data_IF_412622964760
#
_entry.id   IF_412622964760
#
_cell.length_a   1.000
_cell.length_b   1.000
_cell.length_c   1.000
_cell.angle_alpha   90.00
_cell.angle_beta   90.00
_cell.angle_gamma   90.00
#
_symmetry.space_group_name_H-M   'P 1'
#
loop_
_entity.id
_entity.type
_entity.pdbx_description
1 polymer ?
#
# COMPACT_ATOMS: atom_id res chain seq x y z
N UNK A 1 1.01 -33.54 22.43
CA UNK A 1 0.81 -32.45 22.71
C UNK A 1 2.48 -31.53 22.22
N UNK A 2 2.62 -30.72 21.30
CA UNK A 2 3.69 -30.08 21.62
C UNK A 2 3.97 -29.16 22.68
N UNK A 3 5.50 -29.27 23.15
CA UNK A 3 5.89 -28.63 24.09
C UNK A 3 6.45 -27.29 23.79
N UNK A 4 5.54 -26.64 23.31
CA UNK A 4 6.07 -24.61 23.27
C UNK A 4 6.44 -24.19 24.24
N UNK A 5 7.50 -23.32 24.85
CA UNK A 5 8.11 -22.85 25.33
C UNK A 5 6.62 -21.63 25.40
N UNK A 6 7.10 -20.84 26.50
CA UNK A 6 6.00 -19.22 26.42
C UNK A 6 5.99 -18.59 25.76
N UNK A 7 7.18 -17.96 25.13
CA UNK A 7 7.78 -17.14 24.21
C UNK A 7 7.18 -17.65 22.65
N UNK A 8 7.37 -18.99 22.49
CA UNK A 8 7.30 -19.65 21.42
C UNK A 8 5.85 -19.37 20.51
N UNK A 9 4.79 -20.08 22.16
CA UNK A 9 3.61 -19.88 22.31
C UNK A 9 2.80 -18.65 21.79
N UNK A 10 3.65 -17.60 22.66
CA UNK A 10 3.23 -16.43 22.20
C UNK A 10 3.29 -15.81 20.73
N UNK A 11 4.42 -16.44 20.32
CA UNK A 11 4.37 -15.93 18.77
C UNK A 11 4.25 -16.42 17.88
N UNK A 12 3.51 -17.33 18.03
CA UNK A 12 2.23 -18.27 17.39
C UNK A 12 1.23 -17.26 17.36
N UNK A 13 0.69 -16.75 18.48
CA UNK A 13 -0.47 -15.88 18.79
C UNK A 13 -0.43 -14.36 17.83
N UNK A 14 0.78 -14.07 18.28
CA UNK A 14 1.08 -12.67 16.98
C UNK A 14 1.01 -13.48 15.96
N UNK A 15 1.58 -14.41 15.47
CA UNK A 15 1.91 -14.38 14.05
C UNK A 15 0.21 -14.89 13.51
N UNK A 16 -0.53 -15.83 14.01
CA UNK A 16 -2.14 -15.78 14.02
C UNK A 16 -2.74 -14.69 13.15
N UNK A 17 -2.74 -13.60 14.59
CA UNK A 17 -2.58 -12.08 14.39
C UNK A 17 -2.45 -11.29 13.27
N UNK A 18 -1.49 -11.31 12.92
CA UNK A 18 -0.57 -10.85 11.66
C UNK A 18 -1.65 -11.53 10.25
N UNK A 19 -1.35 -13.17 10.45
CA UNK A 19 -2.57 -13.44 9.50
C UNK A 19 -3.64 -13.50 9.41
N UNK A 20 -4.02 -12.55 10.29
CA UNK A 20 -5.61 -11.91 10.08
C UNK A 20 -6.54 -13.20 11.03
N UNK A 21 -5.67 -14.40 11.37
CA UNK A 21 -6.46 -15.77 12.16
C UNK A 21 -7.01 -15.75 13.31
N UNK A 22 -6.33 -14.05 14.35
CA UNK A 22 -6.92 -13.95 15.31
C UNK A 22 -7.29 -12.41 15.82
N UNK A 23 -8.27 -12.11 16.50
CA UNK A 23 -8.30 -10.60 16.73
C UNK A 23 -7.18 -9.99 17.48
N UNK A 24 -6.83 -8.88 16.88
CA UNK A 24 -5.40 -7.99 17.44
C UNK A 24 -5.67 -7.74 18.64
N UNK A 25 -6.85 -7.36 19.46
CA UNK A 25 -6.82 -7.11 20.39
C UNK A 25 -6.46 -8.05 21.65
N UNK A 26 -6.16 -9.64 20.93
CA UNK A 26 -6.06 -11.06 21.90
C UNK A 26 -4.59 -11.08 21.96
N UNK A 27 -3.51 -10.00 21.08
CA UNK A 27 -2.06 -10.52 20.99
C UNK A 27 -1.83 -8.44 21.56
N UNK A 28 -2.65 -7.81 21.95
CA UNK A 28 -2.02 -6.32 22.17
C UNK A 28 -1.50 -6.49 23.55
N UNK A 29 -1.82 -6.93 24.49
CA UNK A 29 -1.25 -6.75 25.66
C UNK A 29 0.20 -7.42 25.97
N UNK A 30 0.58 -8.72 24.77
CA UNK A 30 1.90 -9.66 24.38
C UNK A 30 2.80 -8.77 23.87
N UNK A 31 2.36 -8.07 23.38
CA UNK A 31 3.42 -6.78 22.36
C UNK A 31 3.83 -6.01 23.09
N UNK A 32 2.69 -5.24 23.89
CA UNK A 32 3.27 -4.45 25.25
C UNK A 32 3.62 -4.65 26.27
N UNK A 33 4.71 -6.11 26.42
CA UNK A 33 4.96 -6.79 27.22
C UNK A 33 6.15 -6.93 26.91
N UNK A 34 7.55 -6.69 27.44
CA UNK A 34 8.82 -7.50 27.28
C UNK A 34 8.59 -8.93 27.42
N UNK A 35 9.28 -9.68 26.58
CA UNK A 35 9.44 -11.07 26.91
C UNK A 35 11.17 -11.64 26.61
N UNK A 36 11.78 -12.37 27.77
CA UNK A 36 12.93 -12.75 27.81
C UNK A 36 13.07 -13.14 25.95
N UNK A 37 14.04 -13.01 25.14
CA UNK A 37 13.91 -13.21 23.75
C UNK A 37 14.87 -14.82 24.27
N UNK A 38 14.64 -15.48 23.25
CA UNK A 38 15.70 -17.09 23.52
C UNK A 38 16.69 -17.11 22.25
N UNK A 39 17.59 -17.60 22.72
CA UNK A 39 18.61 -17.56 21.62
C UNK A 39 18.61 -17.97 20.31
N UNK A 40 17.74 -18.80 20.06
CA UNK A 40 16.84 -20.12 19.16
C UNK A 40 15.65 -20.07 19.46
N UNK A 41 14.50 -20.43 18.81
CA UNK A 41 13.42 -21.50 18.43
C UNK A 41 13.91 -22.78 18.66
N UNK A 42 13.21 -23.74 19.24
CA UNK A 42 13.11 -25.10 19.26
C UNK A 42 12.49 -25.19 18.13
N UNK A 43 12.97 -26.44 17.14
CA UNK A 43 12.68 -27.09 15.51
C UNK A 43 11.51 -27.64 15.62
N UNK A 44 10.33 -27.53 17.07
CA UNK A 44 9.21 -28.38 16.57
C UNK A 44 8.44 -26.50 16.08
N UNK A 45 8.97 -25.68 17.42
CA UNK A 45 8.16 -24.55 16.91
C UNK A 45 8.84 -23.76 15.65
N UNK A 46 9.77 -24.24 14.92
CA UNK A 46 10.27 -23.64 13.50
C UNK A 46 9.29 -24.22 12.49
N UNK A 47 9.12 -25.67 12.76
CA UNK A 47 8.30 -26.32 12.03
C UNK A 47 6.75 -25.67 11.54
N UNK A 48 6.16 -25.64 13.28
CA UNK A 48 4.96 -24.89 13.52
C UNK A 48 5.05 -23.58 12.79
N UNK A 49 5.78 -22.77 13.16
CA UNK A 49 5.43 -21.57 12.35
C UNK A 49 5.77 -21.27 10.92
N UNK A 50 6.70 -22.54 10.24
CA UNK A 50 6.94 -22.67 8.69
C UNK A 50 5.70 -23.47 7.81
N UNK A 51 4.50 -24.30 8.71
CA UNK A 51 3.23 -24.52 8.47
C UNK A 51 2.03 -23.20 8.22
N UNK A 52 2.51 -22.81 9.58
CA UNK A 52 1.74 -21.37 9.82
C UNK A 52 1.75 -20.60 8.73
N UNK A 53 2.91 -20.14 8.26
CA UNK A 53 3.05 -19.21 7.28
C UNK A 53 2.51 -19.71 5.80
N UNK A 54 3.03 -20.90 5.46
CA UNK A 54 2.77 -21.61 4.27
C UNK A 54 1.42 -21.61 3.82
N UNK A 55 0.41 -21.96 5.26
CA UNK A 55 -0.74 -22.43 4.97
C UNK A 55 -1.91 -20.66 5.12
N UNK A 56 -1.55 -20.43 6.31
CA UNK A 56 -2.29 -18.81 6.05
C UNK A 56 -1.97 -17.97 5.25
N UNK A 57 -0.83 -17.41 4.42
CA UNK A 57 -0.55 -16.84 2.97
C UNK A 57 -1.11 -17.32 2.48
N UNK A 58 -1.25 -18.53 2.19
CA UNK A 58 -2.23 -19.28 0.77
C UNK A 58 -3.59 -18.65 1.08
N UNK A 59 -4.25 -19.25 2.28
CA UNK A 59 -5.84 -18.79 2.85
C UNK A 59 -5.80 -17.35 2.46
N UNK A 60 -5.23 -16.26 3.12
CA UNK A 60 -5.25 -14.72 2.77
C UNK A 60 -5.26 -14.44 2.04
N UNK A 61 -4.28 -14.70 0.51
CA UNK A 61 -3.88 -14.71 -1.02
C UNK A 61 -5.31 -14.79 -1.40
N UNK A 62 -5.88 -16.41 -1.49
CA UNK A 62 -6.65 -16.97 -1.56
C UNK A 62 -8.31 -15.99 -1.66
N UNK A 63 -8.41 -15.29 -0.34
CA UNK A 63 -9.54 -14.49 0.09
C UNK A 63 -9.33 -12.74 -0.31
N UNK A 64 -7.92 -12.57 -1.01
CA UNK A 64 -8.12 -11.17 -0.65
C UNK A 64 -8.60 -10.95 -2.20
N UNK A 65 -8.09 -11.83 -3.17
CA UNK A 65 -8.34 -11.54 -4.87
C UNK A 65 -8.30 -12.90 -5.52
N UNK A 66 -6.97 -13.59 -4.99
CA UNK A 66 -5.92 -15.24 -5.48
C UNK A 66 -7.29 -15.84 -6.04
N UNK A 67 -8.51 -16.10 -5.97
CA UNK A 67 -9.47 -17.22 -5.84
C UNK A 67 -10.37 -16.57 -6.53
N UNK A 68 -10.48 -15.61 -6.78
CA UNK A 68 -11.10 -14.84 -8.54
C UNK A 68 -10.75 -14.85 -9.50
N UNK A 69 -11.80 -15.19 -10.53
CA UNK A 69 -11.76 -15.34 -11.70
C UNK A 69 -11.63 -13.92 -12.15
N UNK A 70 -10.34 -13.99 -13.07
CA UNK A 70 -10.27 -12.15 -13.47
C UNK A 70 -9.74 -12.30 -14.20
N UNK A 71 -9.80 -10.94 -15.52
CA UNK A 71 -8.63 -11.03 -16.93
C UNK A 71 -7.38 -10.70 -15.91
N UNK A 72 -5.92 -11.08 -16.41
CA UNK A 72 -5.10 -10.81 -16.61
C UNK A 72 -4.06 -10.87 -17.75
N UNK A 73 -3.26 -9.26 -17.49
CA UNK A 73 -1.92 -9.76 -18.54
C UNK A 73 -0.43 -10.52 -18.37
N UNK A 74 -0.46 -11.21 -19.06
CA UNK A 74 0.35 -12.14 -18.89
C UNK A 74 1.70 -11.78 -20.44
N UNK A 75 2.49 -10.69 -20.30
CA UNK A 75 2.90 -10.41 -21.55
C UNK A 75 1.73 -9.91 -22.91
N UNK A 76 1.55 -10.21 -23.92
CA UNK A 76 0.70 -9.97 -24.52
C UNK A 76 -0.30 -10.36 -24.68
N UNK A 77 -0.66 -11.14 -23.66
CA UNK A 77 -2.33 -12.02 -23.98
C UNK A 77 -3.31 -12.04 -22.30
N UNK A 78 -4.17 -11.50 -22.71
CA UNK A 78 -4.82 -11.45 -21.41
C UNK A 78 -4.99 -13.07 -21.36
N UNK A 79 -5.61 -13.66 -20.15
CA UNK A 79 -5.61 -14.72 -18.96
C UNK A 79 -6.70 -14.48 -18.37
N UNK A 80 -8.17 -15.21 -18.47
CA UNK A 80 -8.59 -15.50 -17.32
C UNK A 80 -8.71 -16.45 -16.73
N UNK A 81 -9.11 -16.57 -15.32
CA UNK A 81 -8.98 -17.32 -14.65
C UNK A 81 -8.54 -16.70 -12.92
N UNK A 82 -7.83 -17.69 -11.88
CA UNK A 82 -7.37 -18.02 -10.73
C UNK A 82 -6.02 -17.81 -10.94
N UNK A 83 -5.55 -17.05 -10.05
CA UNK A 83 -4.32 -17.05 -9.69
C UNK A 83 -3.06 -17.86 -10.24
N UNK A 84 -3.89 -19.24 -9.49
CA UNK A 84 -2.89 -20.48 -9.76
C UNK A 84 -3.50 -20.72 -11.02
N UNK A 85 -4.40 -20.93 -11.71
CA UNK A 85 -5.28 -21.10 -13.25
C UNK A 85 -4.11 -20.56 -14.27
N UNK A 86 -3.85 -19.48 -14.00
CA UNK A 86 -3.09 -18.58 -14.77
C UNK A 86 -1.07 -18.19 -14.77
N UNK A 87 -1.14 -18.87 -13.59
CA UNK A 87 0.19 -18.86 -13.22
C UNK A 87 1.17 -20.23 -13.01
N UNK A 88 1.93 -21.21 -13.48
CA UNK A 88 2.50 -22.28 -13.17
C UNK A 88 3.54 -22.03 -11.43
N UNK A 89 2.87 -23.17 -11.04
CA UNK A 89 3.40 -23.28 -9.18
C UNK A 89 4.09 -22.42 -8.76
N UNK A 90 5.67 -22.85 -9.86
CA UNK A 90 7.25 -22.72 -9.40
C UNK A 90 7.10 -20.84 -9.49
N UNK A 91 6.11 -20.02 -10.08
CA UNK A 91 6.12 -18.58 -10.32
C UNK A 91 5.73 -18.01 -8.84
N UNK A 92 4.57 -19.18 -8.49
CA UNK A 92 3.56 -18.33 -6.60
C UNK A 92 4.26 -18.31 -5.75
N UNK A 93 5.57 -19.39 -5.74
CA UNK A 93 6.47 -19.47 -4.40
C UNK A 93 6.71 -18.83 -3.70
N UNK A 94 6.29 -18.28 -2.32
CA UNK A 94 6.86 -17.55 -1.37
C UNK A 94 7.80 -17.85 -0.87
N UNK A 95 8.79 -17.09 -0.87
CA UNK A 95 10.34 -16.96 -0.01
C UNK A 95 10.28 -16.65 1.30
N UNK A 96 10.69 -17.13 2.16
CA UNK A 96 11.02 -16.50 3.83
C UNK A 96 11.96 -16.88 4.15
N UNK A 97 12.50 -15.67 4.44
CA UNK A 97 14.13 -15.81 4.89
C UNK A 97 13.91 -15.60 6.42
N UNK A 98 15.71 -15.82 7.20
CA UNK A 98 15.54 -15.16 8.82
C UNK A 98 15.14 -13.69 8.81
N UNK A 99 14.78 -13.09 7.94
CA UNK A 99 14.23 -11.77 8.03
C UNK A 99 12.94 -11.60 8.43
N UNK A 100 11.77 -12.57 8.39
CA UNK A 100 10.86 -12.74 8.90
C UNK A 100 10.46 -12.97 9.95
N UNK A 101 11.47 -14.53 10.65
CA UNK A 101 12.07 -15.21 12.05
C UNK A 101 12.57 -14.10 12.69
N UNK A 102 13.07 -12.79 12.45
CA UNK A 102 13.54 -11.58 13.29
C UNK A 102 12.57 -10.81 13.22
N UNK A 103 11.57 -10.53 12.63
CA UNK A 103 10.51 -9.48 12.57
C UNK A 103 9.40 -10.34 13.87
N UNK A 104 9.12 -11.60 13.58
CA UNK A 104 8.52 -12.28 14.56
C UNK A 104 8.96 -12.07 16.07
N UNK A 105 10.15 -12.70 16.11
CA UNK A 105 11.06 -12.57 17.70
C UNK A 105 11.14 -11.26 17.81
N UNK A 106 11.38 -9.80 17.25
CA UNK A 106 11.58 -8.70 17.74
C UNK A 106 9.94 -7.89 18.37
N UNK A 107 9.07 -8.43 17.46
CA UNK A 107 7.33 -7.92 18.12
C UNK A 107 7.17 -9.23 19.17
N UNK A 108 7.63 -10.25 19.59
CA UNK A 108 7.15 -10.83 20.62
C UNK A 108 8.15 -10.81 22.12
N UNK A 109 9.38 -10.52 21.59
CA UNK A 109 10.54 -10.04 22.79
C UNK A 109 10.32 -8.97 23.29
N UNK A 110 10.06 -7.86 22.45
CA UNK A 110 10.48 -6.44 22.33
C UNK A 110 8.75 -5.74 23.29
N UNK A 111 9.05 -4.46 23.86
CA UNK A 111 8.41 -3.98 24.21
C UNK A 111 7.75 -3.02 23.46
N UNK A 112 6.98 -3.00 22.04
CA UNK A 112 6.68 -1.94 21.31
C UNK A 112 5.92 -0.49 22.10
N UNK A 113 5.58 -0.70 23.54
CA UNK A 113 5.34 0.97 23.89
C UNK A 113 6.56 1.52 24.25
N UNK A 114 7.80 1.00 23.94
CA UNK A 114 9.05 1.58 24.22
C UNK A 114 9.37 2.23 22.91
N UNK A 115 9.44 3.70 23.10
CA UNK A 115 9.97 4.64 21.93
C UNK A 115 11.49 3.96 22.03
N UNK A 116 12.42 3.50 22.08
CA UNK A 116 13.22 2.85 21.77
C UNK A 116 13.58 1.44 21.35
N UNK A 117 12.08 1.06 20.83
CA UNK A 117 12.02 -0.37 20.46
C UNK A 117 12.59 -0.28 18.97
N UNK A 118 13.58 -1.11 18.56
CA UNK A 118 14.38 -1.07 17.42
C UNK A 118 14.51 -2.29 16.54
N UNK A 119 13.96 -2.60 15.81
CA UNK A 119 14.25 -3.86 14.95
C UNK A 119 15.12 -3.61 14.07
N UNK A 120 16.59 -4.67 13.97
CA UNK A 120 17.36 -3.87 12.84
C UNK A 120 17.26 -5.70 12.22
N UNK A 121 16.72 -6.12 10.93
CA UNK A 121 17.09 -6.80 10.50
C UNK A 121 18.24 -7.10 9.32
N UNK A 122 18.83 -8.44 9.42
CA UNK A 122 20.07 -8.54 8.62
C UNK A 122 19.30 -9.08 7.60
N UNK A 123 20.32 -9.33 6.18
CA UNK A 123 20.07 -9.58 4.75
C UNK A 123 18.98 -8.78 3.76
N UNK A 124 18.69 -9.10 2.60
CA UNK A 124 17.83 -9.01 1.92
C UNK A 124 16.38 -9.71 1.92
N UNK A 125 15.57 -8.70 2.40
CA UNK A 125 14.09 -9.32 2.60
C UNK A 125 14.08 -10.28 1.05
N UNK A 126 12.97 -11.19 1.39
CA UNK A 126 12.40 -11.85 0.18
C UNK A 126 10.88 -11.51 -0.02
N UNK A 127 10.17 -11.68 -0.81
CA UNK A 127 8.91 -11.44 -1.08
C UNK A 127 7.69 -12.02 -0.24
N UNK A 128 8.09 -13.12 0.52
CA UNK A 128 7.27 -13.28 1.22
C UNK A 128 7.74 -12.64 2.71
N UNK A 129 8.91 -12.15 2.88
CA UNK A 129 9.36 -11.50 4.03
C UNK A 129 8.46 -9.72 4.21
N UNK A 130 8.50 -9.25 2.65
CA UNK A 130 7.57 -8.48 2.40
C UNK A 130 6.31 -8.20 2.43
N UNK A 131 5.98 -9.55 2.20
CA UNK A 131 4.15 -9.60 2.34
C UNK A 131 4.38 -9.67 4.03
N UNK A 132 4.82 -10.10 4.63
CA UNK A 132 4.43 -11.05 6.40
C UNK A 132 4.65 -9.37 6.86
N UNK A 133 6.04 -8.42 6.50
CA UNK A 133 5.91 -6.79 6.86
C UNK A 133 4.50 -6.00 6.50
N UNK A 134 4.13 -6.42 5.47
CA UNK A 134 3.26 -5.90 5.40
C UNK A 134 1.67 -5.88 6.07
N UNK A 135 1.78 -7.26 5.95
CA UNK A 135 0.51 -8.16 7.14
C UNK A 135 0.41 -7.32 8.42
N UNK A 136 1.92 -7.64 8.81
CA UNK A 136 2.18 -6.80 10.41
C UNK A 136 1.52 -5.67 10.31
N UNK A 137 1.82 -4.66 9.52
CA UNK A 137 1.72 -2.84 9.44
C UNK A 137 0.26 -3.19 9.36
N UNK A 138 -0.58 -3.74 8.92
CA UNK A 138 -1.81 -3.45 8.25
C UNK A 138 -2.69 -4.16 9.81
N UNK A 139 -2.13 -5.33 10.29
CA UNK A 139 -2.55 -6.00 11.54
C UNK A 139 -2.86 -4.85 12.43
N UNK A 140 -1.76 -3.94 12.59
CA UNK A 140 -1.12 -3.00 13.99
C UNK A 140 -1.28 -1.79 13.87
N UNK A 141 -1.98 -1.26 12.32
CA UNK A 141 -1.68 0.39 12.05
C UNK A 141 -2.72 1.36 12.71
N UNK A 142 -3.70 0.88 13.63
CA UNK A 142 -4.66 1.48 14.47
C UNK A 142 -4.31 1.43 15.84
N UNK A 143 -2.76 1.07 15.70
CA UNK A 143 -2.37 1.05 17.84
C UNK A 143 -0.88 1.50 17.89
N UNK A 144 -0.26 1.59 18.87
CA UNK A 144 0.79 2.06 19.25
C UNK A 144 2.15 1.16 18.69
N UNK A 145 1.27 -0.17 18.52
CA UNK A 145 2.47 -1.22 17.92
C UNK A 145 2.82 -0.70 16.22
N UNK A 146 1.95 -0.01 15.48
CA UNK A 146 1.88 0.60 14.02
C UNK A 146 2.59 1.71 14.57
N UNK A 147 2.07 2.19 15.16
CA UNK A 147 3.05 3.44 15.17
C UNK A 147 4.86 3.14 14.86
N UNK A 148 5.20 2.42 16.34
CA UNK A 148 6.31 1.52 16.49
C UNK A 148 6.89 0.91 15.26
N UNK A 149 6.07 0.44 14.97
CA UNK A 149 6.32 -0.58 13.43
C UNK A 149 6.49 0.70 12.25
N UNK A 150 5.91 1.85 11.83
CA UNK A 150 6.18 2.52 10.57
C UNK A 150 7.57 3.44 11.40
N UNK A 151 7.98 3.90 12.37
CA UNK A 151 9.08 4.72 12.69
C UNK A 151 10.33 3.58 12.24
N UNK A 152 10.07 2.16 11.87
CA UNK A 152 11.39 1.57 11.51
C UNK A 152 11.84 1.78 10.20
N UNK A 153 12.59 2.10 10.08
CA UNK A 153 13.68 2.41 8.32
C UNK A 153 13.07 1.21 7.14
N UNK A 154 13.53 -0.02 7.74
CA UNK A 154 12.67 -1.15 7.20
C UNK A 154 11.23 -0.90 6.44
N UNK A 155 10.10 -0.27 7.54
CA UNK A 155 8.91 -0.39 7.38
C UNK A 155 8.69 1.26 6.19
N UNK A 156 9.26 2.24 6.24
CA UNK A 156 9.39 2.96 5.84
C UNK A 156 9.99 3.60 4.32
N UNK A 157 10.76 2.35 4.35
CA UNK A 157 11.43 2.16 2.59
C UNK A 157 10.69 0.69 1.83
N UNK A 158 9.47 0.50 2.87
CA UNK A 158 8.59 -1.00 2.01
C UNK A 158 7.85 -0.15 1.39
N UNK A 159 7.82 -0.28 0.23
CA UNK A 159 7.14 -0.05 -1.07
C UNK A 159 5.77 -0.19 -1.02
N UNK A 160 5.30 -1.70 -0.59
CA UNK A 160 3.49 -1.78 -0.65
C UNK A 160 3.02 -1.11 0.75
N UNK A 161 3.90 -1.05 1.91
CA UNK A 161 3.42 -0.45 2.96
C UNK A 161 3.28 1.38 2.63
N UNK A 162 4.10 2.00 2.28
CA UNK A 162 4.05 3.06 1.28
C UNK A 162 2.27 3.36 0.84
N UNK A 163 2.42 2.30 -0.24
CA UNK A 163 1.18 2.22 -0.91
C UNK A 163 0.14 2.23 -0.46
N UNK A 164 -0.05 1.04 0.28
CA UNK A 164 -1.33 0.75 1.03
C UNK A 164 -1.91 1.60 2.22
N UNK A 165 -0.73 2.86 3.03
CA UNK A 165 -1.10 3.18 4.01
C UNK A 165 -0.34 4.48 3.77
N UNK A 166 -0.44 5.43 2.66
CA UNK A 166 0.29 6.37 2.69
C UNK A 166 0.29 7.42 3.84
N UNK A 167 -0.98 7.71 4.48
CA UNK A 167 -1.91 8.61 5.18
C UNK A 167 -1.02 8.25 6.82
N UNK A 168 -0.15 7.26 6.73
CA UNK A 168 0.54 6.71 8.03
C UNK A 168 1.79 7.99 7.66
N UNK A 169 2.56 7.94 6.97
CA UNK A 169 3.71 8.49 6.63
C UNK A 169 3.40 9.76 6.10
N UNK A 170 2.61 10.31 6.67
CA UNK A 170 2.81 12.11 6.25
C UNK A 170 3.54 12.95 7.21
N UNK A 171 3.32 12.51 8.67
CA UNK A 171 4.38 12.89 9.12
C UNK A 171 5.82 12.91 8.80
N UNK A 172 6.13 12.01 7.92
CA UNK A 172 7.91 12.42 7.43
C UNK A 172 7.34 13.86 6.99
N UNK A 173 6.44 14.10 6.09
CA UNK A 173 6.61 15.89 5.22
C UNK A 173 5.97 16.78 5.79
N UNK A 174 5.41 16.67 7.27
CA UNK A 174 4.70 17.52 7.99
C UNK A 174 6.12 19.01 8.19
N UNK A 175 7.51 18.53 8.08
CA UNK A 175 8.86 19.45 9.04
C UNK A 175 8.83 20.04 7.84
N UNK A 176 8.32 19.61 6.12
CA UNK A 176 9.65 20.14 5.04
C UNK A 176 8.40 21.59 4.55
N UNK A 177 9.15 22.43 5.33
CA UNK A 177 8.43 23.75 4.86
C UNK A 177 9.85 24.56 4.39
N UNK A 178 9.60 24.73 3.03
CA UNK A 178 10.47 25.00 2.08
C UNK A 178 10.75 26.46 2.40
N UNK A 179 12.10 26.87 2.89
CA UNK A 179 12.84 27.90 2.58
C UNK A 179 13.16 27.98 1.59
N UNK A 180 12.88 29.58 1.12
CA UNK A 180 12.93 29.75 -0.29
C UNK A 180 14.31 30.12 -0.66
N UNK A 181 15.19 29.37 0.20
CA UNK A 181 17.02 29.54 0.13
C UNK A 181 17.50 28.57 0.42
N UNK A 182 16.89 27.32 0.11
CA UNK A 182 17.34 26.30 0.46
C UNK A 182 16.68 25.07 -0.78
N UNK A 183 17.53 25.04 -1.44
CA UNK A 183 17.30 23.28 -2.16
C UNK A 183 16.71 22.16 -1.53
N UNK A 184 15.56 21.61 -2.58
CA UNK A 184 14.33 20.93 -1.67
C UNK A 184 15.50 19.33 -0.68
N UNK A 185 15.37 20.28 0.52
CA UNK A 185 16.00 19.42 2.05
C UNK A 185 15.13 18.09 1.49
N UNK A 186 14.89 17.39 0.83
CA UNK A 186 14.46 16.16 0.74
C UNK A 186 15.34 15.06 1.15
N UNK A 187 15.94 15.03 2.57
CA UNK A 187 16.99 14.71 2.83
C UNK A 187 17.62 13.10 2.59
N UNK A 188 17.86 12.89 1.38
CA UNK A 188 18.17 11.80 0.83
C UNK A 188 17.16 10.61 1.52
N UNK A 189 15.84 10.58 1.20
CA UNK A 189 14.92 9.58 1.42
C UNK A 189 15.12 8.32 0.61
N UNK A 190 15.76 7.41 1.22
CA UNK A 190 16.31 6.13 0.37
C UNK A 190 15.16 5.40 -0.20
N UNK A 191 15.74 5.49 -1.68
CA UNK A 191 14.32 4.98 -2.92
C UNK A 191 13.59 3.73 -2.38
N UNK A 192 12.14 3.41 -2.31
CA UNK A 192 11.08 2.52 -1.86
C UNK A 192 11.77 1.56 -2.90
N UNK A 193 11.61 0.79 -1.73
CA UNK A 193 11.95 -1.16 -2.68
C UNK A 193 10.85 -1.87 -3.57
N UNK A 194 10.79 -1.20 -4.92
CA UNK A 194 10.09 -1.66 -5.55
C UNK A 194 9.90 -2.95 -6.37
N UNK A 195 11.32 -3.22 -6.46
CA UNK A 195 11.80 -4.27 -7.26
C UNK A 195 11.55 -5.94 -6.96
N UNK A 196 11.12 -5.84 -5.61
CA UNK A 196 10.73 -7.39 -4.93
C UNK A 196 8.62 -7.20 -5.88
N UNK A 197 8.51 -6.16 -5.75
CA UNK A 197 6.62 -6.47 -6.36
C UNK A 197 6.44 -6.32 -7.40
N UNK A 198 7.58 -5.83 -8.75
CA UNK A 198 7.78 -6.00 -10.03
C UNK A 198 8.33 -7.26 -10.53
N UNK A 199 8.73 -8.37 -10.12
CA UNK A 199 9.24 -9.73 -10.27
C UNK A 199 8.34 -10.56 -9.85
N UNK A 200 8.57 -11.67 -10.40
CA UNK A 200 7.97 -13.01 -9.51
C UNK A 200 8.51 -12.93 -8.09
N UNK A 201 7.68 -13.28 -7.31
CA UNK A 201 6.10 -13.93 -7.48
C UNK A 201 5.69 -12.57 -6.84
N UNK A 202 6.31 -11.55 -6.53
CA UNK A 202 5.61 -10.30 -5.99
C UNK A 202 4.34 -9.57 -7.10
N UNK A 203 4.54 -9.61 -7.96
CA UNK A 203 3.58 -9.27 -9.29
C UNK A 203 2.44 -9.74 -8.84
N UNK A 204 2.34 -11.05 -9.17
CA UNK A 204 1.30 -11.89 -8.52
C UNK A 204 0.69 -12.04 -7.20
N UNK A 205 1.21 -11.05 -5.93
CA UNK A 205 0.66 -10.61 -4.76
C UNK A 205 0.13 -9.14 -5.01
N UNK A 206 0.91 -8.99 -6.13
CA UNK A 206 0.03 -7.50 -6.67
C UNK A 206 -1.53 -7.57 -6.73
N UNK A 207 -1.64 -8.44 -7.78
CA UNK A 207 -2.90 -8.67 -9.00
C UNK A 207 -3.73 -9.46 -7.34
N UNK A 208 -3.11 -10.01 -7.05
CA UNK A 208 -4.07 -10.59 -5.86
C UNK A 208 -4.44 -9.57 -4.48
N UNK A 209 -3.85 -8.47 -4.40
CA UNK A 209 -4.00 -7.58 -3.62
C UNK A 209 -4.78 -6.51 -3.86
N UNK A 210 -5.30 -6.16 -5.48
CA UNK A 210 -5.61 -5.39 -5.68
C UNK A 210 -7.15 -4.87 -5.61
N UNK A 211 -7.69 -5.77 -4.59
CA UNK A 211 -8.99 -4.96 -4.22
C UNK A 211 -8.83 -4.68 -2.91
N UNK A 212 -7.86 -5.39 -1.99
CA UNK A 212 -7.37 -4.33 -0.69
C UNK A 212 -7.10 -3.51 -0.51
N UNK A 213 -6.08 -3.09 -2.05
CA UNK A 213 -5.56 -1.75 -1.78
C UNK A 213 -6.67 -0.69 -2.31
N UNK A 214 -7.38 -1.16 -3.41
CA UNK A 214 -8.88 -0.23 -3.30
C UNK A 214 -9.23 0.07 -1.80
N UNK A 215 -9.79 -0.45 -1.42
CA UNK A 215 -10.87 -1.07 -0.11
C UNK A 215 -9.95 0.43 0.41
N UNK A 216 -8.02 0.43 1.01
CA UNK A 216 -7.41 1.22 1.56
C UNK A 216 -7.57 2.47 0.99
N UNK A 217 -7.18 2.49 -0.70
CA UNK A 217 -7.49 4.03 -0.55
C UNK A 217 -8.68 4.52 -0.74
N UNK A 218 -9.77 3.73 -0.22
CA UNK A 218 -11.27 4.43 -0.66
C UNK A 218 -11.34 4.85 0.69
N UNK A 219 -11.05 4.42 2.07
CA UNK A 219 -10.89 4.40 3.46
C UNK A 219 -9.78 5.51 3.64
N UNK A 220 -8.98 5.96 3.11
CA UNK A 220 -7.97 6.79 2.93
C UNK A 220 -8.71 8.26 2.64
N UNK A 221 -9.17 8.54 1.47
CA UNK A 221 -9.46 9.41 0.96
C UNK A 221 -11.03 9.96 2.04
N UNK A 222 -11.92 8.98 1.96
CA UNK A 222 -13.08 9.40 3.44
C UNK A 222 -12.46 9.89 4.06
N UNK A 223 -11.45 9.55 4.74
CA UNK A 223 -10.88 9.85 6.05
C UNK A 223 -10.33 11.20 6.02
N UNK A 224 -10.30 11.93 4.88
CA UNK A 224 -9.42 13.14 4.40
C UNK A 224 -10.86 14.11 5.10
N UNK A 225 -12.14 13.64 4.80
CA UNK A 225 -12.85 14.70 5.32
C UNK A 225 -12.65 15.23 6.31
N UNK A 226 -12.35 14.51 7.60
CA UNK A 226 -12.16 14.45 9.20
C UNK A 226 -10.83 15.17 9.27
N UNK A 227 -9.87 15.67 8.36
CA UNK A 227 -8.78 15.99 9.12
C UNK A 227 -8.38 17.99 8.70
N UNK A 228 -8.35 18.06 10.03
CA UNK A 228 -8.92 19.78 10.13
C UNK A 228 -7.63 20.30 10.10
N UNK A 229 -6.58 20.08 10.36
CA UNK A 229 -5.01 20.56 10.47
C UNK A 229 -4.69 20.63 9.35
N UNK A 230 -4.20 21.79 8.22
CA UNK A 230 -3.71 22.19 7.11
C UNK A 230 -2.27 21.85 7.16
N UNK A 231 -1.29 21.16 7.34
CA UNK A 231 0.26 20.53 7.78
C UNK A 231 0.06 19.44 7.55
N UNK A 232 -1.37 18.91 8.45
CA UNK A 232 -1.45 17.42 8.56
C UNK A 232 -1.74 17.35 6.56
N UNK A 233 -3.19 17.82 6.42
CA UNK A 233 -3.21 17.57 5.02
C UNK A 233 -2.14 17.72 3.88
N UNK A 234 -1.33 18.52 3.89
CA UNK A 234 0.17 18.80 2.94
C UNK A 234 0.95 17.56 3.20
N UNK A 235 0.97 17.24 4.69
CA UNK A 235 1.67 15.76 4.34
C UNK A 235 1.43 14.60 3.93
N UNK A 236 -0.50 14.26 4.28
CA UNK A 236 -0.75 13.37 3.37
C UNK A 236 -0.78 13.55 2.20
N UNK A 237 -1.05 14.58 1.12
CA UNK A 237 -1.05 14.51 -0.04
C UNK A 237 0.40 14.75 -0.44
N UNK A 238 1.35 15.05 -0.15
CA UNK A 238 2.52 14.88 -0.22
C UNK A 238 3.25 13.34 -0.09
N UNK A 239 2.77 12.53 0.54
CA UNK A 239 2.92 11.08 0.94
C UNK A 239 2.44 10.28 -0.11
N UNK A 240 1.00 10.85 -0.43
CA UNK A 240 0.11 10.00 -1.82
C UNK A 240 0.95 10.70 -3.23
N UNK A 241 1.41 11.77 -3.12
CA UNK A 241 1.87 12.38 -4.67
C UNK A 241 3.36 11.26 -4.92
N UNK A 242 4.19 11.13 -3.83
CA UNK A 242 5.17 10.33 -4.06
C UNK A 242 4.65 9.29 -4.33
N UNK A 243 4.39 8.38 -3.55
CA UNK A 243 4.04 6.83 -3.64
C UNK A 243 3.94 6.89 -4.48
N UNK A 244 2.80 7.01 -5.26
CA UNK A 244 2.10 7.11 -6.18
C UNK A 244 2.79 7.27 -7.93
N UNK A 245 3.58 8.49 -7.53
CA UNK A 245 4.28 8.62 -8.98
C UNK A 245 5.66 7.66 -8.56
N UNK A 246 6.14 7.12 -7.90
CA UNK A 246 7.11 5.96 -8.13
C UNK A 246 6.63 4.54 -8.64
N UNK A 247 5.15 4.25 -7.74
CA UNK A 247 4.18 3.22 -8.36
C UNK A 247 4.04 3.62 -9.81
N UNK A 248 4.01 4.78 -10.16
CA UNK A 248 3.16 4.68 -11.72
C UNK A 248 4.93 4.29 -12.45
N UNK A 249 5.55 4.86 -12.34
CA UNK A 249 6.89 4.42 -13.08
C UNK A 249 7.47 3.49 -13.41
N UNK A 250 7.26 2.21 -11.87
CA UNK A 250 7.79 1.31 -12.11
C UNK A 250 6.72 0.50 -12.90
N UNK A 251 5.06 0.73 -12.93
CA UNK A 251 4.00 0.16 -13.63
C UNK A 251 4.43 0.49 -15.01
N UNK A 252 4.74 1.69 -15.26
CA UNK A 252 4.73 2.10 -16.61
C UNK A 252 6.28 1.09 -17.03
N UNK A 253 7.27 1.29 -16.52
CA UNK A 253 8.38 0.44 -16.84
C UNK A 253 8.19 -0.88 -16.79
N UNK A 254 6.98 -1.36 -16.12
CA UNK A 254 7.14 -3.07 -16.19
C UNK A 254 5.94 -3.27 -17.62
N UNK A 255 5.25 -2.16 -17.82
CA UNK A 255 4.47 -2.22 -19.34
C UNK A 255 3.02 -2.75 -18.17
N UNK A 256 2.67 -3.11 -17.30
CA UNK A 256 2.04 -3.71 -16.08
C UNK A 256 1.13 -2.47 -16.18
N UNK A 257 0.09 -1.92 -16.72
CA UNK A 257 -0.97 -1.01 -16.34
C UNK A 257 -1.93 -1.90 -15.91
N UNK A 258 -2.16 -2.99 -15.80
CA UNK A 258 -3.10 -3.64 -14.99
C UNK A 258 -2.94 -3.90 -13.35
N UNK A 259 -1.66 -3.32 -13.29
CA UNK A 259 -1.66 -3.29 -11.42
C UNK A 259 -1.75 -2.24 -11.03
N UNK A 260 -2.35 -1.00 -11.71
CA UNK A 260 -3.11 0.25 -11.64
C UNK A 260 -5.07 0.46 -11.54
N UNK A 261 -5.35 -0.68 -11.50
CA UNK A 261 -6.61 -1.07 -11.49
C UNK A 261 -7.15 -0.88 -10.67
N UNK A 262 -6.60 -1.16 -9.23
CA UNK A 262 -7.32 -0.48 -8.52
C UNK A 262 -7.25 0.45 -7.93
N UNK A 263 -6.57 1.74 -8.52
CA UNK A 263 -6.41 3.27 -8.50
C UNK A 263 -7.89 3.67 -9.09
N UNK A 264 -8.34 3.26 -10.34
CA UNK A 264 -9.76 3.43 -10.93
C UNK A 264 -10.64 3.32 -10.11
N UNK A 265 -10.67 1.39 -9.85
CA UNK A 265 -11.44 1.11 -9.16
C UNK A 265 -11.94 1.94 -8.01
N UNK A 266 -11.11 2.71 -7.18
CA UNK A 266 -10.97 4.08 -6.25
C UNK A 266 -11.66 4.82 -6.79
N UNK A 267 -11.13 5.28 -7.77
CA UNK A 267 -11.47 6.65 -8.35
C UNK A 267 -13.14 6.41 -8.94
N UNK A 268 -13.74 5.04 -9.76
CA UNK A 268 -14.96 4.58 -9.64
C UNK A 268 -15.70 4.83 -8.10
N UNK A 269 -15.47 4.90 -6.95
CA UNK A 269 -16.06 4.29 -5.78
C UNK A 269 -16.24 5.50 -5.58
N UNK A 270 -15.34 6.69 -5.57
CA UNK A 270 -15.25 7.78 -4.68
C UNK A 270 -16.19 8.71 -5.83
N UNK A 271 -15.82 8.93 -7.35
CA UNK A 271 -16.76 10.17 -8.06
C UNK A 271 -17.69 9.54 -8.57
N UNK A 272 -18.34 8.16 -8.50
CA UNK A 272 -19.61 7.93 -8.80
C UNK A 272 -20.85 8.64 -8.12
N UNK A 273 -20.80 9.12 -7.40
CA UNK A 273 -21.95 9.99 -6.90
C UNK A 273 -21.59 11.37 -6.61
N UNK A 274 -20.89 12.09 -8.09
CA UNK A 274 -20.87 13.45 -8.02
C UNK A 274 -20.19 14.67 -7.05
N UNK A 275 -19.14 13.69 -6.06
CA UNK A 275 -18.89 14.92 -5.32
C UNK A 275 -18.04 16.06 -5.60
N UNK A 276 -18.57 16.94 -4.77
CA UNK A 276 -17.58 18.20 -4.87
C UNK A 276 -16.16 18.26 -3.80
N UNK A 277 -15.51 19.35 -4.44
CA UNK A 277 -14.08 19.35 -3.70
C UNK A 277 -14.57 19.56 -2.24
N UNK A 278 -15.55 20.10 -1.95
CA UNK A 278 -16.29 20.69 -0.40
C UNK A 278 -15.73 19.05 0.62
N UNK A 279 -16.31 18.00 -0.14
CA UNK A 279 -15.61 16.64 0.47
C UNK A 279 -14.78 16.45 1.24
N UNK A 280 -13.57 17.04 0.24
CA UNK A 280 -12.05 16.76 1.13
C UNK A 280 -11.89 18.23 1.87
N UNK A 281 -12.30 18.90 1.70
CA UNK A 281 -11.60 20.70 1.95
C UNK A 281 -12.60 20.94 3.13
N UNK A 282 -13.93 21.01 3.43
CA UNK A 282 -14.88 21.32 3.82
C UNK A 282 -14.52 21.40 5.26
N UNK A 283 -13.53 20.68 6.11
CA UNK A 283 -12.93 20.54 7.43
C UNK A 283 -11.30 21.47 7.54
N UNK A 284 -11.08 21.47 6.89
CA UNK A 284 -9.78 22.17 6.83
C UNK A 284 -9.72 23.62 7.68
N UNK A 285 -9.16 23.55 8.50
CA UNK A 285 -8.61 25.13 9.38
C UNK A 285 -7.81 25.94 8.72
N UNK A 286 -8.51 26.82 7.97
CA UNK A 286 -8.06 27.53 6.56
C UNK A 286 -7.66 29.26 7.70
N UNK A 287 -8.34 29.42 8.49
CA UNK A 287 -8.36 30.82 9.22
C UNK A 287 -6.60 30.97 9.44
N UNK A 288 -6.77 32.25 9.29
CA UNK A 288 -5.50 33.37 9.41
C UNK A 288 -4.04 32.73 8.37
N UNK A 289 -4.53 31.45 7.62
CA UNK A 289 -3.54 31.22 6.34
C UNK A 289 -3.45 32.24 5.34
N UNK A 290 -2.05 32.57 4.82
CA UNK A 290 -2.09 33.31 3.54
C UNK A 290 -2.40 32.31 2.46
N UNK A 291 -3.36 33.47 1.15
CA UNK A 291 -3.88 32.60 0.02
C UNK A 291 -2.58 31.61 -0.44
N UNK A 292 -1.48 31.47 -0.15
CA UNK A 292 -0.90 30.53 -0.96
C UNK A 292 -0.95 29.12 -0.05
N UNK A 293 -0.92 29.13 1.16
CA UNK A 293 -0.81 27.79 1.81
C UNK A 293 -2.64 27.55 1.98
N UNK A 294 -3.37 27.93 1.70
CA UNK A 294 -4.82 27.59 1.54
C UNK A 294 -4.62 26.81 0.13
N UNK A 295 -4.34 27.54 -0.76
CA UNK A 295 -4.02 26.45 -2.17
C UNK A 295 -3.64 24.90 -2.02
N UNK A 296 -2.61 25.53 -1.43
CA UNK A 296 -1.73 24.28 -1.14
C UNK A 296 -1.92 23.10 -0.39
N UNK A 297 -2.97 23.63 0.51
CA UNK A 297 -3.54 22.62 1.41
C UNK A 297 -4.86 22.04 0.68
N UNK A 298 -5.43 23.02 -0.01
CA UNK A 298 -6.66 22.30 -0.86
C UNK A 298 -6.16 21.23 -2.22
N UNK A 299 -4.81 21.72 -2.45
CA UNK A 299 -4.11 20.60 -3.90
C UNK A 299 -3.70 19.64 -3.18
N UNK A 300 -3.25 19.25 -1.98
CA UNK A 300 -3.07 18.13 -0.82
C UNK A 300 -4.34 17.52 -0.98
N UNK A 301 -5.16 17.83 -0.33
CA UNK A 301 -6.67 17.40 -0.67
C UNK A 301 -6.87 16.33 -1.47
N UNK A 302 -6.89 17.08 -2.98
CA UNK A 302 -7.25 16.73 -4.14
C UNK A 302 -6.04 15.73 -4.78
N UNK A 303 -4.92 15.50 -4.18
CA UNK A 303 -3.80 14.61 -4.44
C UNK A 303 -4.12 13.12 -5.63
N UNK A 304 -5.06 12.60 -5.20
CA UNK A 304 -5.38 11.65 -5.83
C UNK A 304 -5.96 12.07 -6.73
N UNK A 305 -7.02 12.82 -7.38
CA UNK A 305 -7.51 12.99 -8.54
C UNK A 305 -6.56 13.59 -8.88
N UNK A 306 -5.56 14.35 -8.90
CA UNK A 306 -4.21 14.91 -10.00
C UNK A 306 -3.68 13.49 -10.56
N UNK A 307 -4.12 12.37 -10.33
CA UNK A 307 -3.33 10.86 -11.35
C UNK A 307 -4.37 10.97 -12.24
N UNK A 308 -5.76 10.95 -12.18
CA UNK A 308 -6.84 11.14 -13.72
C UNK A 308 -6.49 11.18 -15.31
N UNK A 309 -5.81 13.08 -15.35
CA UNK A 309 -5.02 12.78 -15.99
C UNK A 309 -3.94 11.87 -16.84
N UNK A 310 -3.29 11.11 -16.14
CA UNK A 310 -2.59 9.70 -16.24
C UNK A 310 -3.39 8.98 -16.71
N UNK A 311 -4.41 8.33 -16.76
CA UNK A 311 -5.30 7.81 -17.42
C UNK A 311 -5.65 7.98 -18.19
N UNK A 312 -6.58 8.66 -18.45
CA UNK A 312 -6.88 9.05 -19.64
C UNK A 312 -5.86 9.35 -20.52
N UNK A 313 -4.32 9.65 -20.41
CA UNK A 313 -3.61 9.66 -21.48
C UNK A 313 -3.00 7.97 -21.79
N UNK A 314 -3.21 7.14 -20.75
CA UNK A 314 -3.26 5.78 -20.68
C UNK A 314 -4.60 5.05 -22.10
N UNK A 315 -5.50 5.78 -22.36
CA UNK A 315 -6.72 5.60 -22.96
C UNK A 315 -6.23 5.47 -24.12
N UNK A 316 -5.60 7.51 -23.88
CA UNK A 316 -5.13 7.51 -25.74
C UNK A 316 -4.44 7.02 -26.16
N UNK A 317 -3.51 6.46 -25.70
CA UNK A 317 -1.88 5.51 -26.06
C UNK A 317 -2.57 3.92 -26.85
N UNK A 318 -3.72 3.69 -25.51
CA UNK A 318 -4.25 2.28 -25.78
C UNK A 318 -5.09 2.52 -27.27
N UNK A 319 -6.06 3.29 -27.17
CA UNK A 319 -7.05 3.51 -28.58
C UNK A 319 -5.89 4.24 -30.15
N UNK A 320 -4.63 4.83 -29.71
CA UNK A 320 -3.60 4.53 -30.93
C UNK A 320 -2.68 3.05 -31.48
N UNK A 321 -3.38 2.07 -30.56
CA UNK A 321 -2.29 0.79 -31.29
C UNK A 321 -3.42 0.26 -31.98
N UNK A 322 -2.82 0.37 -33.31
CA UNK A 322 -3.79 -1.09 -34.23
C UNK A 322 -4.10 -2.46 -33.82
N UNK A 323 -4.98 -3.18 -34.70
CA UNK A 323 -5.21 -4.40 -34.49
C UNK A 323 -3.98 -5.68 -34.71
N UNK A 324 -2.53 -4.77 -35.13
CA UNK A 324 -1.78 -5.87 -35.78
C UNK A 324 -0.56 -5.25 -35.18
N UNK A 325 -0.45 -4.87 -33.97
CA UNK A 325 0.56 -3.77 -33.21
C UNK A 325 0.60 -4.68 -31.82
N UNK A 326 1.93 -4.99 -31.83
CA UNK A 326 2.49 -5.10 -30.28
C UNK A 326 1.36 -4.15 -29.12
N UNK A 327 1.47 -5.18 -28.01
CA UNK A 327 0.32 -4.56 -26.92
C UNK A 327 -1.08 -4.47 -27.28
N UNK A 328 -1.30 -4.83 -28.14
CA UNK A 328 -3.01 -4.77 -28.28
C UNK A 328 -4.12 -5.17 -27.76
N UNK A 329 -3.57 -6.51 -27.21
CA UNK A 329 -4.35 -7.20 -26.28
C UNK A 329 -4.14 -6.71 -24.94
N UNK A 330 -3.16 -5.69 -24.59
CA UNK A 330 -3.05 -4.90 -23.00
C UNK A 330 -4.14 -4.12 -23.56
N UNK A 331 -4.16 -2.86 -24.36
CA UNK A 331 -4.61 -1.84 -24.86
C UNK A 331 -6.20 -2.29 -25.04
N UNK A 332 -6.34 -3.64 -25.46
CA UNK A 332 -7.72 -3.88 -25.68
C UNK A 332 -8.79 -4.20 -24.04
N UNK A 333 -7.01 -4.76 -23.48
CA UNK A 333 -8.09 -4.90 -22.04
C UNK A 333 -8.43 -3.71 -20.87
N UNK A 334 -7.25 -2.82 -21.21
CA UNK A 334 -7.18 -1.52 -20.68
C UNK A 334 -8.94 -1.01 -21.66
N UNK A 335 -9.10 -0.66 -22.18
CA UNK A 335 -10.22 -0.05 -23.03
C UNK A 335 -11.22 -0.78 -22.02
N UNK A 336 -11.49 -1.86 -22.30
CA UNK A 336 -12.67 -2.59 -21.89
C UNK A 336 -12.65 -2.17 -20.30
N UNK A 337 -11.75 -2.53 -19.31
CA UNK A 337 -12.29 -2.23 -17.96
C UNK A 337 -12.18 -0.46 -17.73
N UNK A 338 -11.85 0.50 -18.50
CA UNK A 338 -12.06 1.93 -18.58
C UNK A 338 -13.70 2.38 -19.04
N UNK A 339 -14.21 1.65 -20.05
CA UNK A 339 -15.39 1.25 -20.09
C UNK A 339 -16.21 1.03 -19.01
N UNK A 340 -15.97 0.19 -18.59
CA UNK A 340 -16.57 -0.60 -17.59
C UNK A 340 -16.65 0.13 -15.96
N UNK A 341 -15.76 0.93 -15.83
CA UNK A 341 -15.42 2.30 -14.69
C UNK A 341 -16.37 3.29 -15.32
N UNK A 342 -16.57 3.94 -16.81
CA UNK A 342 -17.20 4.77 -17.02
C UNK A 342 -15.69 6.01 -17.06
N UNK A 343 -14.68 5.73 -17.26
CA UNK A 343 -13.00 6.71 -16.91
C UNK A 343 -13.13 7.90 -17.61
N UNK A 344 -13.83 8.35 -18.85
CA UNK A 344 -14.12 9.61 -18.85
C UNK A 344 -15.15 10.27 -17.88
N UNK A 345 -16.03 10.15 -17.81
CA UNK A 345 -17.03 10.58 -16.61
C UNK A 345 -16.06 10.81 -15.23
N UNK A 346 -15.69 9.69 -14.88
CA UNK A 346 -14.34 9.99 -14.00
C UNK A 346 -13.38 11.50 -13.83
N UNK A 347 -12.93 11.22 -15.23
CA UNK A 347 -11.77 12.01 -15.55
C UNK A 347 -12.52 13.93 -15.44
N UNK A 348 -13.58 13.59 -16.23
CA UNK A 348 -14.00 15.17 -16.36
C UNK A 348 -15.08 15.37 -14.53
N UNK A 349 -15.17 14.85 -13.95
CA UNK A 349 -15.52 14.73 -12.48
C UNK A 349 -14.44 15.11 -12.19
N UNK A 350 -13.19 14.78 -11.83
CA UNK A 350 -12.03 14.86 -11.16
C UNK A 350 -11.52 16.42 -11.90
N UNK A 351 -11.23 16.41 -12.86
CA UNK A 351 -11.12 17.85 -13.47
C UNK A 351 -11.84 19.13 -13.04
N UNK A 352 -13.21 19.10 -13.13
CA UNK A 352 -14.09 20.16 -12.43
C UNK A 352 -13.64 20.28 -11.20
N UNK A 353 -13.33 18.96 -10.11
CA UNK A 353 -13.05 19.63 -8.87
C UNK A 353 -11.53 20.20 -8.75
N UNK A 354 -10.59 19.84 -9.59
CA UNK A 354 -9.53 20.59 -9.52
C UNK A 354 -9.39 22.26 -9.87
N UNK A 355 -9.99 22.05 -11.43
CA UNK A 355 -10.55 23.49 -11.39
C UNK A 355 -11.61 24.36 -10.42
N UNK A 356 -12.53 24.29 -9.72
CA UNK A 356 -13.07 24.73 -8.91
C UNK A 356 -12.03 25.30 -7.96
N UNK A 357 -11.01 25.00 -7.55
CA UNK A 357 -10.31 25.67 -6.45
C UNK A 357 -8.94 26.02 -7.29
N UNK A 358 -8.56 26.25 -8.70
CA UNK A 358 -7.63 26.99 -9.10
C UNK A 358 -7.90 28.57 -9.39
N UNK A 359 -9.24 28.94 -9.61
CA UNK A 359 -9.79 30.16 -10.24
C UNK A 359 -9.30 31.92 -9.37
N UNK A 360 -8.40 31.14 -8.48
CA UNK A 360 -7.96 32.74 -7.66
C UNK A 360 -6.34 32.71 -8.00
N UNK A 361 -5.78 31.96 -9.00
CA UNK A 361 -4.11 32.43 -9.62
C UNK A 361 -4.11 33.62 -10.35
N UNK A 362 -5.11 34.57 -10.39
CA UNK A 362 -4.87 35.81 -11.50
C UNK A 362 -3.93 36.57 -11.02
#
# INVERSE_FOLDING_TARGET
MLSLTRFEANLMHITHAVLQRAPVDTVLPLLLRSCPTPAGLSREAIDLLSDTLNKGVVRLLAHTGGWRKEKRLRGDKVQTGRIWECQPPQNLGLAFSGYSLQLLMALTGGNLGDAQWRWRPSGTPQSGDELLLFLAMEAFQETAVGDALRRQQAVQQHALCRLAFPGQFADLFENDEPNDDDAPRHGQEKPLRWAVWFSPPGVYLLECLQSRLAQHWIQLEQKKRHVTRCDAMRGLGAAQLQVLGDFWLQVEQADRRDLAGFLLATAQKLLQRQPTAGDWTASLDIAGLRIADRFRSYDAALAFLRWMPRFAAWRDRALAIGYWDEGYAAAQAWKAEWEEKQGDRLCETAAAMVQEREPLQV
#
